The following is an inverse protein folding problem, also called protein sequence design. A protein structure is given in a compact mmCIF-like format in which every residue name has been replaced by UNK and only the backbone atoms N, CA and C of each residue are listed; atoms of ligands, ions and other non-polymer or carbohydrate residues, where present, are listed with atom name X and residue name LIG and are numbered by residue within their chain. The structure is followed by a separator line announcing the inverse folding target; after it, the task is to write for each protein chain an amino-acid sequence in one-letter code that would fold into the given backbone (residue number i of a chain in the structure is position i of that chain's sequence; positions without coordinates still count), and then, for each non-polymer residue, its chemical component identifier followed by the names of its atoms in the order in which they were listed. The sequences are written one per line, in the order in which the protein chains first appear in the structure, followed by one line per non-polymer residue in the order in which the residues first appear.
data_IF_714614061354
#
_entry.id   IF_714614061354
#
_cell.length_a   1.000
_cell.length_b   1.000
_cell.length_c   1.000
_cell.angle_alpha   90.00
_cell.angle_beta   90.00
_cell.angle_gamma   90.00
#
_symmetry.space_group_name_H-M   'P 1'
#
loop_
_entity.id
_entity.type
_entity.pdbx_description
1 polymer ?
#
# COMPACT_ATOMS: atom_id res chain seq x y z
N UNK A 1 -13.25 -15.40 7.02
CA UNK A 1 -13.95 -13.61 5.69
C UNK A 1 -14.76 -14.55 4.70
N UNK A 2 -15.64 -13.89 4.84
CA UNK A 2 -17.01 -13.57 3.60
C UNK A 2 -16.38 -13.38 2.06
N UNK A 3 -17.14 -13.66 1.65
CA UNK A 3 -16.76 -13.01 -0.29
C UNK A 3 -17.01 -11.63 0.27
N UNK A 4 -18.08 -11.01 1.04
CA UNK A 4 -18.80 -9.67 0.82
C UNK A 4 -17.67 -8.47 1.75
N UNK A 5 -17.08 -9.68 2.90
CA UNK A 5 -15.72 -8.69 3.68
C UNK A 5 -14.60 -8.58 2.65
N UNK A 6 -14.80 -9.94 2.14
CA UNK A 6 -13.01 -9.68 0.96
C UNK A 6 -13.37 -8.84 0.30
N UNK A 7 -14.82 -8.66 -0.61
CA UNK A 7 -14.63 -7.62 -1.71
C UNK A 7 -14.22 -5.86 -1.21
N UNK A 8 -15.02 -5.93 0.12
CA UNK A 8 -15.09 -4.50 0.72
C UNK A 8 -13.41 -3.91 0.99
N UNK A 9 -13.00 -5.18 2.19
CA UNK A 9 -11.75 -4.68 2.42
C UNK A 9 -10.45 -4.53 0.81
N UNK A 10 -10.89 -5.38 -0.02
CA UNK A 10 -10.28 -4.87 -1.57
C UNK A 10 -10.59 -3.61 -2.21
N UNK A 11 -11.71 -3.45 -2.20
CA UNK A 11 -12.52 -2.16 -2.04
C UNK A 11 -11.49 -1.01 -1.49
N UNK A 12 -11.27 -1.18 -0.03
CA UNK A 12 -10.76 -0.10 0.57
C UNK A 12 -9.12 -0.06 0.35
N UNK A 13 -8.43 -0.81 0.02
CA UNK A 13 -7.21 -0.95 -1.08
C UNK A 13 -6.51 -0.16 -1.81
N UNK A 14 -7.76 -0.62 -3.08
CA UNK A 14 -7.88 0.48 -4.37
C UNK A 14 -7.86 2.45 -3.77
N UNK A 15 -8.86 2.07 -2.85
CA UNK A 15 -9.66 3.36 -2.50
C UNK A 15 -8.00 4.39 -2.11
N UNK A 16 -7.20 3.41 -1.07
CA UNK A 16 -5.88 4.24 -0.48
C UNK A 16 -4.51 4.22 -1.54
N UNK A 17 -5.04 3.60 -2.40
CA UNK A 17 -3.83 3.23 -3.63
C UNK A 17 -4.03 4.27 -4.35
N UNK A 18 -5.45 4.67 -4.28
CA UNK A 18 -5.51 5.77 -5.61
C UNK A 18 -5.20 6.98 -4.74
N UNK A 19 -5.25 7.13 -3.59
CA UNK A 19 -4.99 8.57 -3.04
C UNK A 19 -3.25 8.58 -3.16
N UNK A 20 -3.01 7.56 -2.62
CA UNK A 20 -1.20 7.93 -3.04
C UNK A 20 -1.04 7.80 -4.27
N UNK A 21 -1.56 7.53 -5.26
CA UNK A 21 -1.57 7.39 -6.38
C UNK A 21 -1.33 9.19 -6.88
N UNK A 22 -2.19 9.80 -6.23
CA UNK A 22 -2.42 11.44 -6.68
C UNK A 22 -1.82 11.94 -5.75
N UNK A 23 -1.15 11.24 -4.66
CA UNK A 23 -0.27 12.19 -4.19
C UNK A 23 1.61 12.56 -4.91
N UNK A 24 1.50 10.64 -5.36
CA UNK A 24 3.21 11.01 -5.73
C UNK A 24 3.22 11.82 -7.91
N UNK A 25 1.76 11.42 -8.13
CA UNK A 25 1.92 12.00 -9.99
C UNK A 25 2.54 12.95 -9.60
N UNK A 26 2.67 13.82 -8.88
CA UNK A 26 3.49 15.57 -9.64
C UNK A 26 4.89 15.73 -8.97
N UNK A 27 5.37 14.18 -8.12
CA UNK A 27 6.13 14.40 -7.15
C UNK A 27 7.48 13.42 -7.40
N UNK A 28 8.49 13.73 -7.06
CA UNK A 28 9.67 13.00 -6.92
C UNK A 28 10.51 12.70 -5.40
N UNK A 29 11.30 11.60 -5.55
CA UNK A 29 11.62 10.74 -4.22
C UNK A 29 12.05 12.03 -3.58
N UNK A 30 12.89 13.19 -3.80
CA UNK A 30 13.14 14.31 -3.29
C UNK A 30 12.42 14.76 -2.97
N UNK A 31 11.13 15.07 -2.70
CA UNK A 31 9.78 15.62 -2.26
C UNK A 31 9.43 14.84 -0.33
N UNK A 32 10.44 13.46 -0.21
CA UNK A 32 9.77 12.57 0.87
C UNK A 32 10.64 13.23 1.78
N UNK A 33 11.95 13.87 1.19
CA UNK A 33 12.83 14.57 2.32
C UNK A 33 12.58 16.27 2.37
N UNK A 34 11.95 16.81 1.76
CA UNK A 34 11.87 18.33 2.09
C UNK A 34 10.26 18.71 2.10
N UNK A 35 9.33 17.91 2.26
CA UNK A 35 7.89 17.98 2.43
C UNK A 35 7.38 17.25 2.91
N UNK A 36 7.15 17.61 4.39
CA UNK A 36 6.74 16.94 5.63
C UNK A 36 5.38 16.47 5.14
N UNK A 37 4.45 17.00 4.88
CA UNK A 37 3.37 16.71 4.95
C UNK A 37 2.79 16.11 3.45
N UNK A 38 3.45 15.87 2.57
CA UNK A 38 3.93 14.81 1.61
C UNK A 38 4.22 13.17 2.28
N UNK A 39 5.28 13.27 3.10
CA UNK A 39 6.09 12.23 3.30
C UNK A 39 5.10 11.70 4.38
N UNK A 40 4.01 12.42 5.76
CA UNK A 40 3.15 12.17 6.40
C UNK A 40 1.94 11.34 5.68
N UNK A 41 2.03 12.15 4.70
CA UNK A 41 0.62 11.47 4.24
C UNK A 41 0.84 10.20 3.19
N UNK A 42 2.00 10.05 2.71
CA UNK A 42 2.53 8.82 2.30
C UNK A 42 2.63 7.33 3.10
N UNK A 43 3.01 7.64 4.17
CA UNK A 43 3.80 7.08 5.11
C UNK A 43 2.25 6.51 5.79
N UNK A 44 1.18 6.96 5.31
CA UNK A 44 -0.42 6.81 6.85
C UNK A 44 -0.75 6.41 5.21
N UNK A 45 -0.94 6.29 4.11
CA UNK A 45 -1.82 5.74 3.22
C UNK A 45 -0.99 4.11 3.04
N UNK A 46 0.31 4.01 2.70
CA UNK A 46 1.28 2.94 3.14
C UNK A 46 0.75 1.87 4.02
N UNK A 47 0.80 2.59 5.48
CA UNK A 47 0.62 1.71 6.81
C UNK A 47 -1.02 1.64 6.63
N UNK A 48 -2.43 2.13 5.69
CA UNK A 48 -3.03 1.53 5.52
C UNK A 48 -3.80 0.51 5.00
N UNK A 49 -2.96 0.81 3.59
CA UNK A 49 -3.17 -0.23 2.33
C UNK A 49 -2.42 -1.16 3.42
N UNK A 50 -0.97 -1.82 3.93
CA UNK A 50 -0.46 -2.79 4.63
C UNK A 50 -1.78 -3.21 5.81
N UNK A 51 -2.22 -2.45 6.50
CA UNK A 51 -3.15 -2.99 7.65
C UNK A 51 -4.29 -3.74 7.10
N UNK A 52 -4.81 -3.43 5.88
CA UNK A 52 -6.00 -3.92 5.26
C UNK A 52 -5.59 -5.43 4.40
N UNK A 53 -4.42 -5.48 4.15
CA UNK A 53 -3.63 -6.66 3.48
C UNK A 53 -3.61 -7.44 4.51
N UNK A 54 -3.02 -7.12 5.62
CA UNK A 54 -3.08 -7.84 6.86
C UNK A 54 -4.27 -8.77 7.04
N UNK A 55 -5.17 -8.07 6.83
CA UNK A 55 -7.06 -8.40 7.18
C UNK A 55 -7.28 -9.76 6.31
N UNK A 56 -6.73 -9.91 5.10
CA UNK A 56 -7.03 -10.71 4.25
C UNK A 56 -6.14 -12.26 4.51
N UNK A 57 -6.81 -13.01 4.26
CA UNK A 57 -6.80 -14.40 4.78
C UNK A 57 -5.48 -15.16 3.89
N UNK A 58 -4.56 -15.69 4.94
CA UNK A 58 -3.22 -15.84 4.37
C UNK A 58 -3.24 -16.88 3.27
N UNK A 59 -3.89 -17.70 2.97
CA UNK A 59 -3.78 -18.15 1.81
C UNK A 59 -4.75 -17.74 0.41
N UNK A 60 -5.54 -17.10 0.62
CA UNK A 60 -5.62 -16.19 -0.32
C UNK A 60 -4.58 -15.45 -1.20
N UNK A 61 -4.50 -14.59 -0.16
CA UNK A 61 -2.94 -13.92 -0.45
C UNK A 61 -1.92 -14.57 -0.75
N UNK A 62 -1.95 -16.01 -0.70
CA UNK A 62 -0.91 -16.83 -1.36
C UNK A 62 -0.90 -17.55 -2.41
N UNK A 63 -2.85 -16.76 -2.42
CA UNK A 63 -3.39 -17.80 -4.56
C UNK A 63 -2.98 -16.38 -5.23
N UNK A 64 -2.28 -15.26 -4.76
CA UNK A 64 -2.40 -14.39 -5.59
C UNK A 64 -0.91 -13.62 -5.69
N UNK A 65 0.36 -14.28 -5.76
CA UNK A 65 1.23 -13.89 -4.87
C UNK A 65 2.22 -13.45 -6.10
N UNK A 66 1.41 -12.58 -7.27
CA UNK A 66 1.82 -11.92 -8.41
C UNK A 66 1.91 -10.32 -7.85
N UNK A 67 0.96 -10.40 -6.68
CA UNK A 67 0.86 -9.33 -5.81
C UNK A 67 2.08 -8.96 -4.79
N UNK A 68 2.91 -7.97 -4.77
CA UNK A 68 3.97 -7.57 -4.02
C UNK A 68 3.32 -7.35 -2.34
N UNK A 69 2.98 -8.52 -1.55
CA UNK A 69 2.43 -8.64 -0.15
C UNK A 69 3.23 -8.47 0.78
N UNK A 70 4.94 -8.83 0.32
CA UNK A 70 5.80 -8.58 1.35
C UNK A 70 6.18 -7.58 1.32
N UNK A 71 6.43 -6.61 0.33
CA UNK A 71 7.20 -5.41 0.51
C UNK A 71 5.93 -4.84 1.47
N UNK A 72 4.69 -4.46 0.91
CA UNK A 72 3.59 -3.92 1.73
C UNK A 72 3.63 -4.20 3.02
N UNK A 73 3.32 -5.64 3.26
CA UNK A 73 2.76 -5.92 4.51
C UNK A 73 4.42 -5.26 5.74
N UNK A 74 5.49 -5.47 5.27
CA UNK A 74 6.81 -5.03 5.65
C UNK A 74 7.18 -3.70 5.87
N UNK A 75 6.49 -2.69 5.09
CA UNK A 75 6.53 -1.52 5.12
C UNK A 75 5.72 -0.87 6.62
N UNK A 76 4.89 -1.52 6.60
CA UNK A 76 3.26 -1.29 7.44
C UNK A 76 4.26 -1.52 8.78
N UNK A 77 4.61 -2.77 9.02
CA UNK A 77 5.46 -3.25 10.18
C UNK A 77 7.06 -2.25 10.66
N UNK A 78 7.40 -1.83 9.64
CA UNK A 78 8.48 -1.09 10.22
C UNK A 78 8.00 0.14 10.40
N UNK A 79 6.59 0.72 10.35
CA UNK A 79 6.03 2.09 10.31
C UNK A 79 5.27 1.68 11.77
N UNK A 80 4.49 0.77 12.30
CA UNK A 80 3.83 0.56 13.54
C UNK A 80 4.73 0.62 14.56
N UNK A 81 5.79 0.04 14.36
CA UNK A 81 6.83 -0.74 15.55
C UNK A 81 7.91 0.90 15.84
N UNK A 82 7.02 2.35 15.28
CA UNK A 82 7.86 2.91 15.70
C UNK A 82 9.66 3.54 15.34
N UNK A 83 10.16 2.50 14.00
CA UNK A 83 11.54 3.19 13.87
C UNK A 83 11.34 4.12 13.44
N UNK A 84 12.27 5.04 13.57
CA UNK A 84 12.43 6.57 13.62
C UNK A 84 13.06 7.03 12.11
N UNK A 85 13.57 5.84 11.42
CA UNK A 85 13.79 6.06 10.29
C UNK A 85 13.39 5.09 9.09
N UNK A 86 12.03 5.88 8.88
CA UNK A 86 11.77 4.82 7.28
C UNK A 86 12.29 5.66 6.04
N UNK A 87 13.31 4.63 5.66
CA UNK A 87 14.15 4.69 4.66
C UNK A 87 13.08 5.68 3.24
N UNK A 88 13.42 6.80 2.93
CA UNK A 88 12.71 7.53 2.08
C UNK A 88 12.84 6.92 0.47
N UNK A 89 14.05 5.97 0.14
CA UNK A 89 13.94 5.58 -0.86
C UNK A 89 12.84 4.06 -0.95
N UNK A 90 13.14 3.25 0.31
CA UNK A 90 12.27 2.28 0.32
C UNK A 90 10.41 2.50 0.47
N UNK A 91 10.05 4.10 0.68
CA UNK A 91 9.13 4.06 0.61
C UNK A 91 8.55 4.86 -0.39
N UNK A 92 9.95 5.39 -1.19
CA UNK A 92 8.93 6.06 -2.75
C UNK A 92 8.69 4.30 -3.50
N UNK A 93 9.58 3.78 -3.46
CA UNK A 93 9.34 2.15 -4.22
C UNK A 93 8.50 1.62 -3.76
N UNK A 94 7.84 2.09 -2.56
CA UNK A 94 6.96 0.77 -2.60
C UNK A 94 5.69 1.71 -2.83
N UNK A 95 5.43 2.95 -2.74
CA UNK A 95 4.27 3.81 -2.92
C UNK A 95 4.19 3.98 -4.52
N UNK A 96 5.24 4.44 -5.18
CA UNK A 96 5.20 4.74 -6.83
C UNK A 96 5.76 2.90 -7.60
N UNK A 97 5.59 1.92 -6.92
CA UNK A 97 5.83 0.90 -8.07
C UNK A 97 5.22 -0.28 -7.43
N UNK A 98 5.55 -0.54 -6.12
CA UNK A 98 4.41 -1.79 -5.32
C UNK A 98 2.73 -1.65 -5.58
N UNK A 99 2.60 -0.18 -5.03
CA UNK A 99 1.18 -0.12 -4.45
C UNK A 99 0.33 0.15 -5.98
N UNK A 100 1.22 1.26 -7.26
CA UNK A 100 0.23 0.54 -8.20
C UNK A 100 0.36 -0.84 -8.70
N UNK A 101 1.27 -1.65 -8.46
CA UNK A 101 0.80 -3.30 -9.24
C UNK A 101 0.04 -3.50 -8.38
N UNK A 102 0.13 -3.56 -7.60
CA UNK A 102 -1.06 -4.57 -6.63
C UNK A 102 -2.12 -3.78 -6.44
N UNK A 103 -2.74 -2.42 -6.94
CA UNK A 103 -3.68 -1.72 -7.25
C UNK A 103 -4.90 -2.09 -8.47
N UNK A 104 -3.16 -1.82 -9.24
CA UNK A 104 -3.91 -2.77 -10.80
C UNK A 104 -4.55 -4.27 -10.60
N UNK A 105 -3.61 -5.27 -9.51
CA UNK A 105 -4.19 -6.77 -9.91
C UNK A 105 -5.48 -6.91 -9.17
N UNK A 106 -5.80 -5.97 -8.33
CA UNK A 106 -6.73 -5.85 -7.34
C UNK A 106 -8.06 -5.77 -8.42
N UNK A 107 -8.30 -4.38 -9.12
CA UNK A 107 -9.26 -3.93 -9.84
C UNK A 107 -9.45 -4.67 -10.92
N UNK A 108 -8.61 -5.33 -11.29
CA UNK A 108 -8.66 -6.68 -12.06
C UNK A 108 -9.81 -8.12 -11.33
N UNK A 109 -9.23 -7.99 -10.58
CA UNK A 109 -10.06 -9.10 -9.77
C UNK A 109 -11.48 -9.02 -9.14
N UNK A 110 -11.71 -7.50 -8.53
CA UNK A 110 -12.98 -7.04 -8.48
C UNK A 110 -14.17 -6.76 -9.71
N UNK A 111 -13.54 -6.56 -10.95
CA UNK A 111 -14.16 -6.74 -12.33
C UNK A 111 -14.46 -8.35 -12.48
N UNK A 112 -14.19 -9.09 -12.01
CA UNK A 112 -14.82 -10.79 -12.33
C UNK A 112 -16.24 -11.03 -11.39
#
# INVERSE_FOLDING_TARGET
MSDHDLALTLRQIVEFADEIAALVAKRARKDLDINREFRRASERCVELIGEAATRLPENWRASHSEIPWRQIITMRNVMIHGYDVVMADVLWDVAANDVPKLCGEIKLLLEK
#
